data_IF_085073168795
#
_entry.id   IF_085073168795
#
_cell.length_a   1.000
_cell.length_b   1.000
_cell.length_c   1.000
_cell.angle_alpha   90.00
_cell.angle_beta   90.00
_cell.angle_gamma   90.00
#
_symmetry.space_group_name_H-M   'P 1'
#
loop_
_entity.id
_entity.type
_entity.pdbx_description
1 polymer ?
#
# COMPACT_ATOMS: atom_id res chain seq x y z
N UNK A 1 -10.14 -16.58 -15.09
CA UNK A 1 -9.18 -16.10 -15.44
C UNK A 1 -9.44 -14.72 -15.94
N UNK A 2 -10.93 -13.97 -16.33
CA UNK A 2 -10.94 -12.93 -16.29
C UNK A 2 -11.07 -11.71 -15.59
N UNK A 3 -11.46 -11.91 -13.85
CA UNK A 3 -11.25 -11.65 -12.78
C UNK A 3 -9.79 -11.18 -12.41
N UNK A 4 -9.01 -12.32 -12.54
CA UNK A 4 -7.88 -11.97 -12.26
C UNK A 4 -6.79 -11.14 -13.49
N UNK A 5 -7.06 -11.70 -14.25
CA UNK A 5 -6.58 -10.11 -15.59
C UNK A 5 -7.24 -9.05 -15.59
N UNK A 6 -8.84 -8.65 -14.66
CA UNK A 6 -9.44 -7.44 -14.42
C UNK A 6 -8.55 -6.74 -13.32
N UNK A 7 -8.31 -7.30 -12.35
CA UNK A 7 -7.65 -7.14 -11.26
C UNK A 7 -6.06 -7.11 -11.10
N UNK A 8 -5.60 -7.86 -12.03
CA UNK A 8 -4.27 -7.37 -12.14
C UNK A 8 -3.98 -5.93 -13.41
N UNK A 9 -5.11 -5.84 -14.32
CA UNK A 9 -5.34 -4.44 -15.04
C UNK A 9 -5.20 -2.99 -13.92
N UNK A 10 -6.36 -3.75 -13.02
CA UNK A 10 -6.57 -2.48 -12.05
C UNK A 10 -5.31 -2.32 -11.67
N UNK A 11 -4.54 -3.22 -10.95
CA UNK A 11 -3.08 -2.81 -10.04
C UNK A 11 -1.98 -2.23 -10.86
N UNK A 12 -2.33 -1.83 -12.25
CA UNK A 12 -1.36 -1.12 -13.26
C UNK A 12 -1.23 0.37 -12.37
N UNK A 13 0.30 0.69 -12.20
CA UNK A 13 0.58 2.12 -12.06
C UNK A 13 0.38 3.27 -12.82
N UNK A 14 -0.81 4.45 -12.19
CA UNK A 14 -1.35 5.12 -12.81
C UNK A 14 -0.63 6.32 -13.19
N UNK A 15 -0.31 7.26 -13.50
CA UNK A 15 -0.11 9.25 -13.62
C UNK A 15 -0.69 9.94 -12.34
N UNK A 16 -1.40 9.71 -11.21
CA UNK A 16 -1.91 10.20 -10.34
C UNK A 16 -1.37 9.90 -8.96
N UNK A 17 -0.74 9.18 -9.08
CA UNK A 17 0.45 8.29 -7.67
C UNK A 17 1.53 8.18 -7.77
N UNK A 18 1.96 8.52 -6.03
CA UNK A 18 3.15 8.65 -5.78
C UNK A 18 3.61 7.46 -5.77
N UNK A 19 5.50 7.34 -6.20
CA UNK A 19 5.83 5.88 -5.87
C UNK A 19 5.73 5.60 -4.48
N UNK A 20 5.51 6.04 -3.40
CA UNK A 20 5.52 5.35 -2.15
C UNK A 20 3.69 4.80 -2.42
N UNK A 21 2.86 5.45 -3.17
CA UNK A 21 1.86 4.96 -3.00
C UNK A 21 1.91 3.84 -3.75
N UNK A 22 2.67 3.67 -4.94
CA UNK A 22 2.80 2.74 -5.52
C UNK A 22 3.08 1.23 -4.81
N UNK A 23 4.40 1.44 -4.13
CA UNK A 23 5.01 0.43 -2.99
C UNK A 23 3.56 -0.16 -2.03
N UNK A 24 2.57 0.67 -1.02
CA UNK A 24 1.38 0.31 -0.71
C UNK A 24 0.82 -0.60 -1.60
N UNK A 25 -0.28 -0.15 -2.68
CA UNK A 25 -1.24 -0.81 -3.24
C UNK A 25 -0.95 -1.45 -4.74
N UNK A 26 -0.05 -1.80 -5.14
CA UNK A 26 0.59 -2.01 -5.62
C UNK A 26 1.93 -3.55 -5.56
N UNK A 27 3.11 -2.89 -4.94
CA UNK A 27 4.25 -3.77 -4.49
C UNK A 27 3.84 -4.80 -3.47
N UNK A 28 2.75 -3.62 -2.34
CA UNK A 28 2.93 -4.99 -1.00
C UNK A 28 1.19 -6.13 -1.69
N UNK A 29 0.44 -5.29 -2.26
CA UNK A 29 -0.48 -5.79 -2.87
C UNK A 29 0.10 -7.29 -3.23
N UNK A 30 0.78 -7.11 -4.21
CA UNK A 30 1.55 -8.35 -5.56
C UNK A 30 2.48 -9.37 -4.43
N UNK A 31 3.12 -8.64 -3.73
CA UNK A 31 3.57 -9.37 -2.38
C UNK A 31 2.62 -10.47 -1.84
N UNK A 32 1.67 -10.15 -1.20
CA UNK A 32 1.01 -10.73 -0.53
C UNK A 32 -0.32 -11.75 -1.45
N UNK A 33 -0.60 -11.82 -2.56
CA UNK A 33 -1.23 -12.16 -3.18
C UNK A 33 0.19 -13.65 -3.80
N UNK A 34 1.08 -13.06 -4.26
CA UNK A 34 1.83 -14.33 -4.81
C UNK A 34 2.12 -15.23 -3.04
N UNK A 35 2.95 -14.38 -2.03
CA UNK A 35 2.96 -15.68 -0.92
C UNK A 35 1.19 -16.28 -0.74
N UNK A 36 0.35 -15.77 -0.89
CA UNK A 36 -1.09 -16.29 -0.66
C UNK A 36 -1.69 -17.67 -1.68
N UNK A 37 -0.57 -17.53 -2.82
CA UNK A 37 -0.68 -18.43 -3.60
C UNK A 37 0.35 -19.55 -3.43
N UNK A 38 1.34 -19.47 -3.40
CA UNK A 38 2.40 -20.22 -2.99
C UNK A 38 2.03 -20.95 -1.51
N UNK A 39 1.45 -20.13 -0.72
CA UNK A 39 1.36 -21.27 0.33
C UNK A 39 0.02 -22.01 0.37
N UNK A 40 -0.95 -21.63 -0.44
CA UNK A 40 -1.82 -22.23 -0.86
C UNK A 40 -1.63 -23.69 -1.97
N UNK A 41 -0.50 -23.65 -2.87
CA UNK A 41 -0.20 -24.44 -3.64
C UNK A 41 0.41 -25.57 -2.71
N UNK A 42 1.27 -25.10 -1.42
CA UNK A 42 1.80 -26.11 -1.20
C UNK A 42 0.65 -26.67 0.13
N UNK A 43 -0.41 -26.09 0.18
CA UNK A 43 -1.60 -26.64 1.61
C UNK A 43 -2.00 -27.17 0.74
N UNK A 44 -2.62 -27.18 -0.74
CA UNK A 44 -3.79 -27.81 -1.26
C UNK A 44 -3.18 -29.02 -2.34
N UNK A 45 -1.77 -28.61 -3.07
CA UNK A 45 -1.52 -29.39 -3.57
C UNK A 45 -0.48 -30.17 -3.54
N UNK A 46 0.35 -29.95 -2.06
CA UNK A 46 2.04 -30.74 -1.86
C UNK A 46 0.78 -31.23 -0.20
N UNK A 47 1.77 -32.04 0.12
CA UNK A 47 1.93 -32.49 1.37
C UNK A 47 1.70 -31.55 2.50
N UNK A 48 0.98 -31.24 3.46
CA UNK A 48 1.34 -29.82 4.29
C UNK A 48 1.73 -30.55 5.30
N UNK A 49 1.36 -31.82 6.12
CA UNK A 49 1.38 -32.47 7.62
C UNK A 49 2.03 -34.19 6.92
N UNK A 50 3.22 -34.68 7.27
CA UNK A 50 3.29 -36.23 7.17
C UNK A 50 3.08 -36.27 8.78
N UNK A 51 2.72 -37.61 8.91
CA UNK A 51 3.03 -38.41 10.40
C UNK A 51 3.20 -39.33 10.27
N UNK A 52 3.59 -39.57 12.18
CA UNK A 52 4.59 -40.99 12.58
C UNK A 52 3.71 -41.60 12.86
N UNK A 53 2.85 -43.08 12.13
CA UNK A 53 1.68 -43.73 12.28
C UNK A 53 2.80 -45.45 12.64
N UNK A 54 1.56 -45.60 13.19
CA UNK A 54 2.33 -47.37 13.41
C UNK A 54 2.05 -48.37 12.66
N UNK A 55 3.21 -49.08 12.21
CA UNK A 55 3.52 -49.79 11.27
C UNK A 55 2.26 -50.66 10.84
N UNK A 56 0.97 -51.34 11.95
CA UNK A 56 0.01 -51.91 11.19
C UNK A 56 -1.14 -50.95 10.57
N UNK A 57 -0.92 -49.52 10.47
CA UNK A 57 -1.74 -48.68 9.46
C UNK A 57 -1.45 -49.13 7.87
N UNK A 58 -2.48 -49.43 7.56
CA UNK A 58 -2.54 -49.50 5.58
C UNK A 58 -1.83 -47.95 5.41
N UNK A 59 -1.35 -47.61 3.86
CA UNK A 59 -1.19 -46.70 3.05
C UNK A 59 -2.78 -45.87 3.70
N UNK A 60 -3.67 -46.22 2.99
CA UNK A 60 -5.04 -45.39 2.98
C UNK A 60 -5.42 -44.67 4.64
N UNK A 61 -4.75 -45.78 5.78
CA UNK A 61 -5.17 -45.08 7.06
C UNK A 61 -4.41 -44.22 7.59
N UNK A 62 -3.06 -44.45 6.98
CA UNK A 62 -2.21 -42.75 7.07
C UNK A 62 -2.59 -41.99 6.15
N UNK A 63 -2.68 -42.01 4.95
CA UNK A 63 -3.59 -40.95 4.48
C UNK A 63 -4.85 -39.94 5.47
N UNK A 64 -5.29 -40.98 5.63
CA UNK A 64 -6.85 -40.86 6.51
C UNK A 64 -6.01 -39.60 7.52
N UNK A 65 -5.30 -40.31 8.74
CA UNK A 65 -4.87 -39.65 10.08
C UNK A 65 -3.74 -38.72 9.69
N UNK A 66 -3.21 -38.46 8.16
CA UNK A 66 -2.67 -37.21 8.10
C UNK A 66 -3.46 -36.05 7.89
N UNK A 67 -4.79 -36.44 6.75
CA UNK A 67 -5.49 -35.38 6.47
C UNK A 67 -6.77 -35.21 7.74
N UNK A 68 -6.95 -36.24 8.60
CA UNK A 68 -7.99 -35.90 9.80
C UNK A 68 -7.47 -34.80 10.50
N UNK A 69 -5.54 -35.18 10.96
CA UNK A 69 -5.25 -34.15 11.64
C UNK A 69 -4.99 -32.77 11.16
N UNK A 70 -4.58 -32.67 9.40
CA UNK A 70 -4.46 -31.54 8.92
C UNK A 70 -5.72 -30.61 9.12
N UNK A 71 -6.93 -31.08 9.17
CA UNK A 71 -8.22 -30.70 9.73
C UNK A 71 -8.93 -30.12 10.99
N UNK A 72 -8.08 -30.95 12.16
CA UNK A 72 -8.79 -31.35 13.22
C UNK A 72 -7.42 -30.46 14.27
N UNK A 73 -6.71 -29.61 13.40
CA UNK A 73 -5.70 -28.84 14.32
C UNK A 73 -4.53 -30.16 15.14
N UNK A 74 -3.62 -29.42 15.46
CA UNK A 74 -2.29 -30.22 16.58
C UNK A 74 -2.22 -29.36 17.44
N UNK A 75 -1.47 -29.91 18.04
CA UNK A 75 -0.98 -29.08 19.38
C UNK A 75 0.48 -29.50 19.80
N UNK A 76 1.19 -28.45 20.10
CA UNK A 76 2.70 -28.54 20.55
C UNK A 76 2.92 -28.68 22.29
N UNK A 77 3.77 -29.54 22.44
CA UNK A 77 4.68 -29.63 23.55
C UNK A 77 6.25 -29.65 23.68
N UNK A 78 6.75 -29.47 24.70
CA UNK A 78 8.17 -29.43 24.56
C UNK A 78 8.53 -31.20 24.75
N UNK A 79 9.66 -31.13 24.60
CA UNK A 79 10.24 -32.81 23.98
C UNK A 79 10.09 -33.68 25.60
N UNK A 80 10.16 -32.38 26.86
CA UNK A 80 10.86 -33.21 27.84
C UNK A 80 9.29 -32.98 28.73
N UNK A 81 7.95 -32.49 28.28
CA UNK A 81 7.13 -32.69 29.13
C UNK A 81 5.85 -33.44 28.46
N UNK A 82 5.50 -34.15 29.33
CA UNK A 82 4.37 -35.61 29.46
C UNK A 82 2.96 -35.09 28.69
N UNK A 83 2.72 -36.09 27.56
CA UNK A 83 1.26 -35.35 27.08
C UNK A 83 -0.24 -35.49 28.31
N UNK A 84 -0.49 -34.51 28.33
CA UNK A 84 -1.47 -34.24 29.85
C UNK A 84 -2.22 -35.36 29.53
N UNK A 85 -2.54 -35.75 30.55
CA UNK A 85 -4.00 -36.70 30.16
C UNK A 85 -5.35 -36.23 30.14
N UNK A 86 -5.89 -34.84 30.83
CA UNK A 86 -6.64 -34.10 30.82
C UNK A 86 -6.90 -33.49 29.22
N UNK A 87 -7.71 -33.64 28.63
CA UNK A 87 -8.73 -33.61 27.25
C UNK A 87 -8.50 -31.82 27.32
N UNK A 88 -8.92 -31.21 28.64
CA UNK A 88 -9.00 -29.30 28.25
C UNK A 88 -7.72 -28.96 28.09
N UNK A 89 -6.56 -29.19 28.57
CA UNK A 89 -5.82 -29.34 28.75
C UNK A 89 -4.97 -29.27 27.18
N UNK A 90 -5.10 -30.42 26.54
CA UNK A 90 -5.43 -30.36 25.07
C UNK A 90 -5.32 -29.35 24.52
N UNK A 91 -6.75 -29.15 24.26
CA UNK A 91 -7.40 -28.57 23.72
C UNK A 91 -6.74 -26.79 23.50
N UNK A 92 -6.31 -26.36 24.57
CA UNK A 92 -5.76 -25.34 25.00
C UNK A 92 -4.27 -24.78 24.32
N UNK A 93 -3.78 -25.89 23.95
CA UNK A 93 -2.42 -25.99 23.26
C UNK A 93 -2.76 -26.36 21.58
N UNK A 94 -3.83 -26.20 21.22
CA UNK A 94 -3.85 -26.30 19.78
C UNK A 94 -3.39 -24.94 19.21
N UNK A 95 -3.32 -25.58 17.82
CA UNK A 95 -2.42 -24.42 17.08
C UNK A 95 -2.97 -24.82 15.29
N UNK A 96 -4.34 -24.03 15.23
CA UNK A 96 -4.99 -23.95 13.79
C UNK A 96 -4.83 -22.50 13.14
N UNK A 97 -3.77 -21.84 12.82
CA UNK A 97 -3.85 -20.55 12.14
C UNK A 97 -3.41 -20.62 10.95
N UNK A 98 -2.31 -21.88 10.38
CA UNK A 98 -1.89 -22.09 9.03
C UNK A 98 -3.10 -22.47 8.41
N UNK A 99 -4.43 -23.07 8.61
CA UNK A 99 -5.49 -23.06 7.97
C UNK A 99 -5.83 -21.99 7.03
N UNK A 100 -6.12 -20.71 8.20
CA UNK A 100 -6.30 -19.49 7.43
C UNK A 100 -5.20 -18.97 6.91
N UNK A 101 -4.27 -19.22 7.17
CA UNK A 101 -2.96 -17.77 6.25
C UNK A 101 -3.07 -17.45 4.95
N UNK A 102 -3.66 -18.48 4.13
CA UNK A 102 -4.00 -17.84 2.77
C UNK A 102 -4.99 -17.03 2.48
N UNK A 103 -6.24 -17.24 3.39
CA UNK A 103 -7.43 -16.03 3.34
C UNK A 103 -6.96 -15.03 3.56
N UNK A 104 -6.36 -14.71 5.01
CA UNK A 104 -5.74 -13.90 5.64
C UNK A 104 -4.80 -12.89 5.03
N UNK A 105 -4.21 -13.47 4.36
CA UNK A 105 -2.89 -12.36 3.35
C UNK A 105 -4.02 -11.93 1.48
N UNK A 106 -4.59 -13.03 1.51
CA UNK A 106 -6.13 -12.58 0.64
C UNK A 106 -6.68 -11.31 0.87
N UNK A 107 -7.51 -11.22 2.12
CA UNK A 107 -7.74 -10.07 2.79
C UNK A 107 -6.81 -8.95 3.21
N UNK A 108 -5.19 -8.91 3.12
CA UNK A 108 -4.92 -8.25 3.92
C UNK A 108 -4.22 -7.40 2.17
N UNK A 109 -4.05 -8.05 1.26
CA UNK A 109 -3.97 -7.69 -0.11
C UNK A 109 -4.88 -7.09 -0.34
N UNK A 110 -6.49 -7.49 -0.45
CA UNK A 110 -7.45 -6.47 -0.70
C UNK A 110 -7.71 -4.75 0.01
N UNK A 111 -7.33 -4.81 0.92
CA UNK A 111 -7.12 -3.82 2.42
C UNK A 111 -6.30 -2.87 1.33
N UNK A 112 -4.81 -3.54 1.51
CA UNK A 112 -3.79 -2.93 0.74
C UNK A 112 -4.84 -1.53 -0.41
N UNK A 113 -5.61 -2.64 -1.29
CA UNK A 113 -6.00 -1.54 -2.64
C UNK A 113 -6.94 -0.57 -2.65
N UNK A 114 -7.81 -0.93 -1.18
CA UNK A 114 -8.91 0.08 -1.08
C UNK A 114 -8.83 1.36 -0.85
N UNK A 115 -7.28 2.17 -0.42
CA UNK A 115 -7.08 3.49 -0.43
C UNK A 115 -7.47 3.70 -2.34
N UNK A 116 -6.55 2.97 -2.80
CA UNK A 116 -6.30 3.68 -4.21
C UNK A 116 -7.84 3.23 -4.62
N UNK A 117 -8.67 2.57 -4.55
CA UNK A 117 -10.06 2.28 -4.71
C UNK A 117 -10.70 3.19 -4.41
N UNK A 118 -10.72 3.52 -3.33
CA UNK A 118 -11.68 5.00 -2.87
C UNK A 118 -11.20 6.35 -3.66
N UNK A 119 -9.81 6.76 -3.89
CA UNK A 119 -9.28 7.27 -4.60
C UNK A 119 -9.96 7.75 -6.00
N UNK A 120 -9.64 6.65 -6.51
CA UNK A 120 -10.47 6.54 -7.91
C UNK A 120 -12.13 6.55 -7.89
N UNK A 121 -12.34 6.10 -6.94
CA UNK A 121 -14.29 6.73 -7.26
C UNK A 121 -14.41 7.88 -7.04
N UNK A 122 -13.71 8.77 -5.94
CA UNK A 122 -13.89 10.33 -5.76
C UNK A 122 -13.19 11.27 -6.40
N UNK A 123 -12.06 11.00 -7.20
CA UNK A 123 -11.59 11.84 -7.74
C UNK A 123 -12.05 12.16 -9.14
N UNK A 124 -13.12 11.81 -9.85
CA UNK A 124 -13.91 12.66 -10.65
C UNK A 124 -14.77 13.06 -10.46
N UNK A 125 -14.80 13.32 -9.18
CA UNK A 125 -15.96 14.05 -8.51
C UNK A 125 -15.59 15.70 -7.93
N UNK A 126 -14.35 16.36 -8.33
CA UNK A 126 -13.39 16.99 -7.90
C UNK A 126 -13.18 18.22 -8.95
N UNK A 127 -13.85 17.38 -10.19
CA UNK A 127 -13.93 18.57 -11.12
C UNK A 127 -12.41 18.81 -12.33
N UNK A 128 -11.42 17.93 -11.58
CA UNK A 128 -9.67 18.20 -12.38
C UNK A 128 -9.74 16.83 -12.74
N UNK A 129 -9.55 16.73 -14.21
CA UNK A 129 -9.26 15.09 -14.43
C UNK A 129 -7.32 14.79 -14.46
N UNK A 130 -6.91 15.04 -13.16
CA UNK A 130 -5.64 14.76 -12.81
C UNK A 130 -5.25 13.82 -14.08
N UNK A 131 -5.41 12.68 -14.05
CA UNK A 131 -5.10 11.22 -14.73
C UNK A 131 -4.72 11.97 -16.49
N UNK A 132 -5.33 12.43 -16.54
CA UNK A 132 -5.47 12.82 -18.24
C UNK A 132 -4.61 14.08 -18.36
N UNK A 133 -4.36 15.07 -17.82
CA UNK A 133 -3.22 16.27 -17.44
C UNK A 133 -2.08 15.11 -17.69
N UNK A 134 -1.67 14.58 -16.47
CA UNK A 134 -0.48 13.86 -15.92
C UNK A 134 -0.08 13.22 -17.15
N UNK A 135 -1.03 11.89 -17.84
CA UNK A 135 -1.15 11.03 -18.92
C UNK A 135 -0.63 11.78 -19.74
N UNK A 136 -0.94 12.53 -20.43
CA UNK A 136 -1.11 13.57 -21.80
C UNK A 136 0.75 14.05 -21.83
N UNK A 137 0.73 14.38 -20.07
CA UNK A 137 2.52 15.42 -20.32
C UNK A 137 3.69 13.98 -20.42
N UNK A 138 3.21 12.83 -19.93
CA UNK A 138 4.04 11.98 -19.75
C UNK A 138 4.45 11.35 -21.40
N UNK A 139 3.72 10.82 -21.74
CA UNK A 139 2.86 10.43 -23.45
C UNK A 139 4.12 11.04 -23.83
N UNK A 140 4.12 12.57 -23.67
CA UNK A 140 4.62 13.67 -24.70
C UNK A 140 5.73 13.92 -24.49
N UNK A 141 6.18 13.48 -23.45
CA UNK A 141 7.62 13.72 -22.38
C UNK A 141 8.30 12.17 -23.68
N UNK A 142 7.75 11.08 -23.46
CA UNK A 142 8.40 9.82 -24.19
C UNK A 142 8.53 9.86 -25.55
N UNK A 143 7.50 10.62 -26.33
CA UNK A 143 7.68 10.67 -27.79
C UNK A 143 8.75 11.70 -28.12
N UNK A 144 8.77 12.03 -27.57
CA UNK A 144 10.14 13.63 -27.60
C UNK A 144 9.88 14.23 -28.79
N UNK A 145 9.01 15.14 -29.01
CA UNK A 145 8.23 15.23 -30.12
C UNK A 145 8.88 17.18 -30.06
N UNK A 146 9.59 17.59 -30.46
CA UNK A 146 10.78 18.63 -29.81
C UNK A 146 9.90 19.99 -30.20
N UNK A 147 9.17 19.49 -32.40
CA UNK A 147 8.67 20.71 -32.97
C UNK A 147 7.85 21.33 -32.40
N UNK A 148 7.44 20.99 -31.38
CA UNK A 148 5.38 21.45 -31.10
C UNK A 148 5.66 21.87 -29.57
N UNK A 149 6.46 21.67 -28.54
CA UNK A 149 6.48 21.90 -27.53
C UNK A 149 5.96 22.91 -26.46
N UNK A 150 5.56 24.43 -27.21
CA UNK A 150 5.37 25.31 -27.32
C UNK A 150 3.10 25.29 -27.01
N UNK A 151 2.95 24.89 -28.32
CA UNK A 151 1.80 24.02 -28.45
C UNK A 151 1.27 23.45 -27.55
N UNK A 152 1.92 22.21 -27.24
CA UNK A 152 1.40 21.14 -26.37
C UNK A 152 1.72 22.29 -24.83
N UNK A 153 2.32 22.60 -23.97
CA UNK A 153 2.58 23.49 -22.97
C UNK A 153 1.65 24.65 -22.90
N UNK A 154 0.97 25.51 -24.36
CA UNK A 154 -0.28 26.34 -23.95
C UNK A 154 -1.61 25.49 -23.81
N UNK A 155 -1.69 23.56 -24.29
CA UNK A 155 -3.03 23.28 -24.57
C UNK A 155 -2.85 22.93 -23.02
N UNK A 156 -2.24 22.50 -22.40
CA UNK A 156 -1.92 21.96 -20.98
C UNK A 156 -2.09 23.37 -20.04
N UNK A 157 -1.92 24.39 -20.52
CA UNK A 157 -1.60 25.41 -19.68
C UNK A 157 -3.18 26.18 -19.64
N UNK A 158 -4.13 25.97 -20.65
CA UNK A 158 -5.21 26.46 -20.68
C UNK A 158 -5.97 25.48 -20.14
N UNK A 159 -5.88 24.03 -20.49
CA UNK A 159 -6.57 22.63 -19.81
C UNK A 159 -6.71 23.31 -18.22
N UNK A 160 -5.32 23.65 -17.65
CA UNK A 160 -5.46 23.75 -15.83
C UNK A 160 -5.74 25.20 -15.29
N UNK A 161 -5.72 26.35 -16.69
CA UNK A 161 -6.94 27.42 -16.38
C UNK A 161 -8.18 27.06 -16.27
N UNK A 162 -8.73 26.58 -17.07
CA UNK A 162 -10.10 26.12 -17.53
C UNK A 162 -10.50 25.28 -16.69
N UNK A 163 -9.77 24.45 -16.16
CA UNK A 163 -10.49 23.89 -14.34
C UNK A 163 -10.08 24.65 -13.78
N UNK A 164 -9.66 25.36 -13.35
CA UNK A 164 -9.49 26.20 -12.41
C UNK A 164 -10.56 27.12 -11.99
N UNK A 165 -11.08 27.79 -13.65
CA UNK A 165 -12.30 28.41 -13.64
C UNK A 165 -13.51 27.65 -13.35
N UNK A 166 -13.61 26.30 -13.60
CA UNK A 166 -14.89 25.30 -13.68
C UNK A 166 -15.01 25.17 -12.12
N UNK A 167 -13.95 25.28 -11.43
CA UNK A 167 -14.27 24.92 -9.87
C UNK A 167 -14.77 26.03 -9.39
N UNK A 168 -14.34 27.82 -9.83
CA UNK A 168 -14.52 28.80 -9.68
C UNK A 168 -16.44 29.14 -9.79
N UNK A 169 -17.24 28.56 -11.14
CA UNK A 169 -18.20 28.43 -11.28
C UNK A 169 -19.15 27.32 -10.35
N UNK A 170 -17.94 26.56 -9.89
CA UNK A 170 -18.66 26.12 -9.08
C UNK A 170 -18.77 26.06 -7.70
N UNK A 171 -17.79 26.62 -6.99
CA UNK A 171 -17.84 27.60 -5.91
C UNK A 171 -19.03 28.83 -5.65
N UNK A 172 -19.16 29.51 -6.62
CA UNK A 172 -20.41 30.31 -6.60
C UNK A 172 -21.93 29.60 -6.31
N UNK A 173 -21.96 28.77 -7.13
CA UNK A 173 -23.19 27.67 -6.75
C UNK A 173 -23.26 26.77 -5.83
N UNK A 174 -22.22 26.70 -5.05
CA UNK A 174 -22.51 25.86 -3.67
C UNK A 174 -21.25 26.49 -2.40
N UNK A 175 -21.45 26.59 -1.28
CA UNK A 175 -20.37 27.14 -0.27
C UNK A 175 -20.05 26.17 -0.20
N UNK A 176 -19.86 24.55 -0.20
CA UNK A 176 -18.83 23.69 -0.01
C UNK A 176 -18.20 23.65 -1.69
N UNK A 177 -18.19 24.16 -2.19
CA UNK A 177 -17.32 24.30 -3.40
C UNK A 177 -15.93 25.44 -3.17
N UNK A 178 -16.72 26.28 -2.64
CA UNK A 178 -15.87 27.61 -2.34
C UNK A 178 -14.52 28.12 -1.93
N UNK A 179 -14.12 26.74 -1.69
CA UNK A 179 -12.75 26.16 -1.13
C UNK A 179 -12.05 25.55 -2.14
N UNK A 180 -11.12 25.62 -2.69
CA UNK A 180 -9.85 25.52 -3.63
C UNK A 180 -8.87 24.56 -2.89
N UNK A 181 -9.69 23.20 -1.63
CA UNK A 181 -8.72 22.67 -1.16
C UNK A 181 -9.22 20.80 -1.14
N UNK A 182 -10.29 21.20 -2.28
CA UNK A 182 -11.13 19.36 -1.98
C UNK A 182 -10.20 18.67 -2.81
N UNK A 183 -9.77 18.84 -3.69
CA UNK A 183 -8.85 17.71 -4.35
C UNK A 183 -7.30 17.54 -2.95
N UNK A 184 -7.14 18.63 -3.20
CA UNK A 184 -5.92 18.85 -1.82
C UNK A 184 -6.19 17.65 -0.23
N UNK A 185 -7.51 18.23 0.07
CA UNK A 185 -8.16 17.28 1.37
C UNK A 185 -8.22 15.63 0.98
N UNK A 186 -8.77 15.92 -0.21
CA UNK A 186 -8.94 14.18 -0.74
C UNK A 186 -7.89 13.36 -0.77
N UNK A 187 -6.55 13.86 -1.67
CA UNK A 187 -5.33 13.43 -1.57
C UNK A 187 -4.63 13.01 -0.39
N UNK A 188 -4.96 14.04 0.91
CA UNK A 188 -4.28 13.84 2.14
C UNK A 188 -5.07 13.39 2.72
N UNK A 189 -6.34 13.10 2.73
CA UNK A 189 -7.13 11.76 3.65
C UNK A 189 -6.77 10.65 3.08
N UNK A 190 -6.71 10.37 1.39
CA UNK A 190 -6.20 8.76 1.15
C UNK A 190 -4.93 8.36 1.55
N UNK A 191 -3.66 9.65 1.59
CA UNK A 191 -2.59 9.51 2.40
C UNK A 191 -2.42 8.88 3.86
N UNK A 192 -3.37 9.60 4.20
CA UNK A 192 -3.85 9.47 5.85
C UNK A 192 -4.20 7.95 5.66
N UNK A 193 -5.48 7.02 5.45
CA UNK A 193 -5.84 6.21 5.00
C UNK A 193 -4.80 4.67 4.60
N UNK A 194 -3.86 5.46 3.47
CA UNK A 194 -2.82 4.35 3.54
C UNK A 194 -1.90 4.25 4.47
N UNK A 195 -1.74 5.21 5.80
CA UNK A 195 -0.92 5.01 6.80
C UNK A 195 -1.83 4.07 8.09
N UNK A 196 -2.89 4.40 8.07
CA UNK A 196 -4.14 4.03 8.94
C UNK A 196 -3.91 2.45 8.47
N UNK A 197 -3.70 2.04 7.44
CA UNK A 197 -3.87 0.29 6.72
C UNK A 197 -2.62 -0.14 7.06
N UNK A 198 -1.83 0.76 6.15
CA UNK A 198 -0.24 -0.01 6.81
C UNK A 198 -0.23 -0.77 8.13
N UNK A 199 -0.41 0.97 10.01
CA UNK A 199 0.03 0.35 10.78
C UNK A 199 -0.92 -0.69 11.20
N UNK A 200 -2.62 -0.97 10.68
CA UNK A 200 -3.34 -1.54 10.81
C UNK A 200 -3.13 -3.17 10.86
N UNK A 201 -2.67 -3.03 9.07
CA UNK A 201 -2.01 -4.44 8.79
C UNK A 201 -0.69 -5.25 10.11
N UNK A 202 0.18 -4.31 10.62
CA UNK A 202 0.98 -4.78 11.59
C UNK A 202 0.12 -5.11 12.82
N UNK A 203 -1.12 -4.54 12.80
CA UNK A 203 -1.34 -4.86 14.25
C UNK A 203 -2.69 -6.49 14.22
N UNK A 204 -2.91 -6.54 12.55
CA UNK A 204 -3.71 -8.02 12.07
C UNK A 204 -2.89 -8.74 12.23
N UNK A 205 -1.47 -8.37 11.41
CA UNK A 205 -0.62 -9.63 11.56
C UNK A 205 -0.22 -10.11 13.05
N UNK A 206 0.37 -9.20 14.19
CA UNK A 206 0.37 -9.52 15.43
C UNK A 206 -1.23 -10.22 16.39
N UNK A 207 -2.22 -9.92 15.71
CA UNK A 207 -3.27 -10.68 16.64
C UNK A 207 -3.61 -11.66 15.78
N UNK A 208 -3.49 -11.88 14.87
CA UNK A 208 -2.97 -13.14 14.05
C UNK A 208 -2.33 -14.14 14.37
N UNK A 209 -0.77 -14.15 14.73
CA UNK A 209 0.11 -14.76 15.27
C UNK A 209 0.27 -15.07 16.49
N UNK A 210 -0.83 -14.30 17.39
CA UNK A 210 -0.80 -13.98 19.21
C UNK A 210 0.33 -14.14 20.12
N UNK A 211 1.40 -13.69 19.44
CA UNK A 211 2.69 -13.39 20.03
C UNK A 211 2.91 -12.84 21.37
N UNK A 212 3.78 -13.33 22.20
CA UNK A 212 4.12 -13.13 23.52
C UNK A 212 4.05 -11.74 23.39
N UNK A 213 4.71 -11.15 22.90
CA UNK A 213 5.27 -9.80 22.51
C UNK A 213 4.59 -8.82 20.83
N UNK A 214 4.47 -7.74 20.65
CA UNK A 214 3.94 -6.63 19.75
C UNK A 214 4.98 -6.55 18.60
N UNK A 215 6.59 -6.61 19.35
CA UNK A 215 7.72 -6.75 18.27
C UNK A 215 8.26 -8.04 18.35
N UNK A 216 7.41 -9.04 18.21
CA UNK A 216 7.75 -10.17 18.19
C UNK A 216 8.53 -10.42 16.50
N UNK A 217 8.43 -9.74 15.60
CA UNK A 217 9.50 -9.90 14.08
C UNK A 217 11.18 -9.43 14.75
N UNK A 218 11.23 -8.72 15.52
CA UNK A 218 12.89 -8.29 16.49
C UNK A 218 13.45 -9.31 16.69
N UNK A 219 12.03 -9.41 17.87
CA UNK A 219 12.51 -10.94 18.82
C UNK A 219 13.03 -12.07 18.57
N UNK A 220 12.14 -12.75 17.31
CA UNK A 220 12.61 -13.66 16.40
C UNK A 220 13.81 -13.72 15.62
N UNK A 221 14.32 -12.43 15.02
CA UNK A 221 15.39 -11.93 14.20
C UNK A 221 16.69 -12.05 14.94
N UNK A 222 16.79 -11.88 16.73
CA UNK A 222 17.52 -11.97 17.84
C UNK A 222 17.65 -13.54 17.80
N UNK A 223 16.86 -13.82 17.79
CA UNK A 223 16.50 -15.31 18.46
C UNK A 223 17.37 -16.54 17.58
N UNK A 224 17.26 -16.05 16.26
CA UNK A 224 18.02 -16.22 15.36
C UNK A 224 19.03 -16.29 14.77
N UNK A 225 19.65 -15.04 15.10
CA UNK A 225 21.15 -14.63 14.78
C UNK A 225 21.64 -15.68 16.21
N UNK A 226 21.11 -15.69 17.61
CA UNK A 226 21.92 -16.28 18.87
C UNK A 226 21.53 -17.90 18.44
N UNK A 227 21.17 -18.19 17.11
CA UNK A 227 21.09 -19.45 16.85
C UNK A 227 20.16 -20.64 18.12
N UNK A 228 19.29 -19.68 18.88
CA UNK A 228 17.97 -20.42 19.41
C UNK A 228 16.67 -20.73 18.52
N UNK A 229 16.80 -22.22 18.72
CA UNK A 229 15.52 -23.11 17.47
C UNK A 229 14.36 -22.99 18.18
N UNK A 230 13.33 -22.93 17.43
CA UNK A 230 11.86 -22.88 17.41
C UNK A 230 11.57 -24.28 18.49
N UNK A 231 12.00 -24.94 19.16
CA UNK A 231 12.10 -25.39 20.89
C UNK A 231 12.27 -25.26 21.93
N UNK A 232 12.74 -23.84 21.88
CA UNK A 232 12.71 -22.80 23.20
C UNK A 232 11.85 -21.68 23.00
N UNK A 233 11.44 -21.42 21.96
CA UNK A 233 10.51 -20.12 21.74
C UNK A 233 9.00 -20.44 21.53
N UNK A 234 9.07 -21.55 21.33
CA UNK A 234 7.61 -22.23 20.84
C UNK A 234 6.86 -21.44 19.71
N UNK A 235 7.47 -20.05 18.92
CA UNK A 235 7.25 -20.03 17.55
C UNK A 235 7.53 -20.69 16.39
N UNK A 236 6.10 -21.15 15.58
CA UNK A 236 6.07 -22.26 14.90
C UNK A 236 7.05 -23.34 14.48
N UNK A 237 6.03 -24.35 15.74
CA UNK A 237 6.79 -25.27 15.88
C UNK A 237 6.78 -26.35 14.66
N UNK A 238 7.74 -27.07 14.10
CA UNK A 238 8.12 -27.81 12.99
C UNK A 238 8.04 -29.46 13.01
N UNK A 239 7.27 -29.51 14.50
CA UNK A 239 6.80 -30.97 15.19
C UNK A 239 5.51 -30.60 16.14
N UNK A 240 4.25 -31.15 15.70
CA UNK A 240 3.48 -31.06 16.62
C UNK A 240 2.58 -32.74 16.92
N UNK A 241 1.60 -32.58 17.78
CA UNK A 241 1.27 -33.97 18.17
C UNK A 241 -0.28 -34.07 17.60
N UNK A 242 -1.01 -34.36 17.13
CA UNK A 242 -2.27 -34.75 16.68
C UNK A 242 -2.83 -35.80 17.70
N UNK A 243 -4.20 -35.92 18.12
CA UNK A 243 -5.09 -36.75 18.28
C UNK A 243 -6.19 -37.04 17.84
N UNK A 244 -6.19 -38.20 17.36
CA UNK A 244 -7.56 -38.77 16.47
C UNK A 244 -8.09 -40.00 16.67
N UNK A 245 -9.71 -39.84 16.90
CA UNK A 245 -10.54 -40.76 17.29
C UNK A 245 -11.56 -41.97 16.24
N UNK A 246 -11.00 -43.16 16.40
CA UNK A 246 -11.68 -43.90 15.31
C UNK A 246 -12.29 -44.62 15.93
N UNK A 247 -13.88 -44.81 15.80
CA UNK A 247 -15.00 -45.74 16.18
C UNK A 247 -14.93 -47.28 15.27
N UNK A 248 -14.60 -48.80 16.25
CA UNK A 248 -14.88 -49.34 15.81
C UNK A 248 -15.77 -50.71 16.82
N UNK A 249 -16.69 -51.46 16.48
CA UNK A 249 -17.01 -52.04 17.36
C UNK A 249 -17.95 -51.56 18.20
N UNK A 250 -18.52 -50.16 18.41
CA UNK A 250 -19.05 -49.54 19.49
C UNK A 250 -18.31 -48.95 20.36
N UNK A 251 -16.54 -49.31 20.48
CA UNK A 251 -15.56 -49.01 20.97
C UNK A 251 -15.05 -47.58 20.74
N UNK A 252 -14.69 -46.60 21.32
CA UNK A 252 -13.98 -45.41 20.72
C UNK A 252 -12.18 -45.85 20.93
N UNK A 253 -11.83 -45.74 20.13
CA UNK A 253 -10.12 -45.80 19.88
C UNK A 253 -9.25 -44.40 19.80
N UNK A 254 -8.81 -44.00 20.54
CA UNK A 254 -8.10 -42.84 20.53
C UNK A 254 -6.36 -42.88 20.07
N UNK A 255 -5.99 -42.26 19.27
CA UNK A 255 -4.65 -42.32 18.96
C UNK A 255 -3.90 -41.31 19.33
N UNK A 256 -2.87 -40.92 19.46
CA UNK A 256 -2.09 -40.04 19.65
C UNK A 256 -0.71 -40.34 18.74
N UNK A 257 -0.40 -39.21 17.42
CA UNK A 257 0.42 -39.60 16.33
C UNK A 257 1.33 -38.19 16.39
N UNK A 258 2.65 -37.96 16.56
CA UNK A 258 3.65 -37.55 15.98
C UNK A 258 3.59 -37.19 14.76
N UNK A 259 3.25 -35.77 14.43
CA UNK A 259 3.34 -35.13 13.19
C UNK A 259 4.67 -34.08 12.56
N UNK A 260 5.39 -34.13 11.14
CA UNK A 260 5.97 -33.02 10.78
C UNK A 260 5.23 -31.82 9.70
N UNK A 261 5.14 -30.99 10.73
CA UNK A 261 4.08 -29.78 10.11
C UNK A 261 5.08 -28.57 8.75
N UNK A 262 5.30 -29.44 7.80
CA UNK A 262 5.95 -28.51 6.73
C UNK A 262 5.66 -27.46 6.38
N UNK A 263 4.37 -27.25 6.26
CA UNK A 263 3.34 -25.79 5.83
C UNK A 263 4.47 -24.49 7.18
N UNK A 264 4.49 -24.90 8.04
CA UNK A 264 5.01 -24.09 9.20
C UNK A 264 6.23 -23.44 8.91
N UNK A 265 7.43 -24.21 8.23
CA UNK A 265 8.66 -23.56 8.10
C UNK A 265 8.25 -23.03 6.88
N UNK A 266 7.47 -22.78 5.76
CA UNK A 266 7.14 -21.86 5.03
C UNK A 266 6.63 -20.62 5.49
N UNK A 267 5.75 -20.90 6.40
CA UNK A 267 5.29 -19.48 6.95
C UNK A 267 6.03 -18.93 8.05
N UNK A 268 6.86 -19.60 8.48
CA UNK A 268 7.92 -18.51 9.66
C UNK A 268 8.57 -17.76 8.62
N UNK A 269 9.39 -17.99 7.55
CA UNK A 269 9.95 -17.17 6.38
C UNK A 269 9.25 -16.37 5.71
N UNK A 270 7.63 -16.70 5.24
CA UNK A 270 6.77 -15.94 4.83
C UNK A 270 6.27 -14.53 5.88
N UNK A 271 6.40 -14.94 7.47
CA UNK A 271 5.72 -13.96 8.16
C UNK A 271 6.62 -12.99 8.53
N UNK A 272 8.36 -13.65 8.84
CA UNK A 272 9.36 -12.80 8.93
C UNK A 272 9.89 -11.45 7.90
N UNK A 273 9.51 -12.18 6.55
CA UNK A 273 9.59 -11.12 5.69
C UNK A 273 8.47 -9.99 5.75
N UNK A 274 7.37 -10.37 5.58
CA UNK A 274 6.31 -9.38 5.82
C UNK A 274 5.93 -8.73 6.57
N UNK A 275 6.46 -9.21 8.05
CA UNK A 275 6.75 -8.13 9.71
C UNK A 275 7.97 -6.80 8.84
N UNK A 276 8.98 -7.58 8.37
CA UNK A 276 9.72 -6.13 8.39
C UNK A 276 9.19 -5.08 6.66
N UNK A 277 9.30 -6.16 6.17
CA UNK A 277 8.11 -5.34 4.75
C UNK A 277 6.88 -4.45 4.88
N UNK A 278 6.49 -4.87 5.91
CA UNK A 278 5.49 -3.66 6.58
C UNK A 278 5.66 -2.69 7.66
N UNK A 279 6.72 -3.45 8.34
CA UNK A 279 7.57 -1.85 8.91
C UNK A 279 8.39 -1.03 7.98
N UNK A 280 8.64 -1.37 6.88
CA UNK A 280 9.55 -0.13 5.85
C UNK A 280 8.19 0.10 4.87
N UNK A 281 7.02 -0.20 4.91
CA UNK A 281 6.27 0.52 4.47
C UNK A 281 5.55 1.55 5.37
N UNK A 282 4.93 1.20 6.27
CA UNK A 282 4.22 1.92 7.00
C UNK A 282 5.70 3.17 7.47
N UNK A 283 6.77 3.29 7.68
CA UNK A 283 7.84 4.30 7.52
C UNK A 283 7.95 4.95 6.14
N UNK A 284 7.91 4.76 5.26
CA UNK A 284 7.90 4.84 4.01
C UNK A 284 6.63 6.08 3.76
N UNK A 285 5.55 5.44 4.19
CA UNK A 285 4.06 6.03 4.32
C UNK A 285 4.07 7.04 4.92
N UNK A 286 4.17 7.11 6.35
CA UNK A 286 4.75 8.37 6.87
C UNK A 286 5.40 9.05 6.94
N UNK A 287 6.98 8.96 6.12
CA UNK A 287 7.52 10.03 5.86
C UNK A 287 7.19 10.83 4.43
N UNK A 288 6.71 10.02 3.85
CA UNK A 288 5.60 10.86 2.80
C UNK A 288 4.85 11.17 2.67
N UNK A 289 3.53 11.11 3.45
CA UNK A 289 2.65 11.86 4.17
C UNK A 289 3.06 12.83 4.99
N UNK A 290 4.33 12.78 6.17
CA UNK A 290 4.63 14.86 6.37
C UNK A 290 5.73 15.14 5.59
N UNK A 291 6.33 14.83 4.42
CA UNK A 291 6.60 15.54 3.18
C UNK A 291 5.14 16.36 2.67
N UNK A 292 3.93 15.72 2.13
CA UNK A 292 3.10 16.17 1.08
C UNK A 292 2.10 17.24 2.27
N UNK A 293 2.48 16.97 3.66
CA UNK A 293 1.53 17.67 4.90
C UNK A 293 2.51 19.03 4.70
N UNK A 294 3.79 18.92 5.11
CA UNK A 294 4.88 20.05 5.19
C UNK A 294 4.49 20.89 4.03
N UNK A 295 4.59 20.58 2.85
CA UNK A 295 3.98 21.15 1.49
C UNK A 295 2.92 21.93 1.38
N UNK A 296 1.81 21.35 1.73
CA UNK A 296 0.51 21.69 1.48
C UNK A 296 0.25 22.86 2.98
N UNK A 297 0.79 22.21 4.02
CA UNK A 297 0.01 23.86 5.29
C UNK A 297 1.33 24.79 5.58
N UNK A 298 2.35 24.15 4.87
CA UNK A 298 3.53 25.95 4.92
C UNK A 298 3.54 26.14 3.51
N UNK A 299 2.76 27.63 3.83
CA UNK A 299 2.31 28.68 2.92
C UNK A 299 3.77 29.29 2.02
N UNK A 300 4.97 29.11 3.03
CA UNK A 300 6.04 29.64 2.88
C UNK A 300 6.62 28.81 1.79
N UNK A 301 6.78 27.12 2.21
CA UNK A 301 6.99 26.02 0.88
C UNK A 301 5.99 26.55 -0.06
N UNK A 302 4.82 26.18 -0.15
CA UNK A 302 3.84 26.34 -1.51
C UNK A 302 4.52 27.61 -2.44
N UNK A 303 4.96 28.94 -1.63
CA UNK A 303 5.64 30.19 -2.58
C UNK A 303 6.74 29.52 -2.69
N UNK A 304 7.49 29.22 -1.96
CA UNK A 304 9.05 29.15 -2.14
C UNK A 304 9.28 27.85 -3.36
N UNK A 305 8.41 26.89 -3.61
CA UNK A 305 7.95 25.83 -4.82
C UNK A 305 7.48 26.40 -5.92
N UNK A 306 6.87 27.44 -5.90
CA UNK A 306 6.66 28.16 -7.26
C UNK A 306 7.69 29.12 -7.87
N UNK A 307 7.59 29.92 -6.53
CA UNK A 307 9.17 30.67 -7.06
C UNK A 307 10.67 30.33 -7.70
N UNK A 308 10.47 29.17 -7.21
CA UNK A 308 12.07 28.00 -7.60
C UNK A 308 12.06 28.22 -8.93
N UNK A 309 10.51 26.98 -9.76
CA UNK A 309 10.29 27.32 -11.16
C UNK A 309 10.04 28.42 -11.89
N UNK A 310 9.99 29.79 -11.56
CA UNK A 310 9.71 30.60 -12.03
C UNK A 310 11.04 31.39 -12.23
N UNK A 311 12.35 31.44 -11.47
CA UNK A 311 13.63 32.02 -11.03
C UNK A 311 13.99 31.48 -12.18
N UNK A 312 14.01 29.92 -12.87
CA UNK A 312 14.48 29.09 -13.31
C UNK A 312 14.59 29.65 -14.61
N UNK A 313 13.34 29.74 -14.83
CA UNK A 313 12.50 30.50 -16.10
C UNK A 313 13.17 32.11 -16.69
N UNK A 314 12.80 32.76 -15.16
CA UNK A 314 13.70 33.88 -15.68
C UNK A 314 15.26 34.51 -15.20
N UNK A 315 16.13 33.79 -15.34
CA UNK A 315 17.10 34.00 -15.35
C UNK A 315 18.37 34.66 -16.25
N UNK A 316 17.16 34.75 -17.39
CA UNK A 316 18.10 35.96 -18.70
C UNK A 316 17.44 37.04 -18.51
N UNK A 317 16.28 37.69 -17.76
CA UNK A 317 15.74 38.81 -18.22
C UNK A 317 15.84 39.37 -16.90
N UNK A 318 15.42 41.33 -17.71
CA UNK A 318 16.11 42.03 -16.92
C UNK A 318 15.42 42.24 -15.24
N UNK A 319 16.06 42.72 -14.57
CA UNK A 319 15.96 42.60 -12.77
C UNK A 319 15.31 43.39 -12.55
N UNK A 320 14.36 44.22 -13.42
CA UNK A 320 13.02 45.17 -12.98
C UNK A 320 11.66 44.05 -13.37
N UNK A 321 11.89 43.16 -14.41
CA UNK A 321 10.62 42.15 -14.54
C UNK A 321 10.60 41.74 -13.20
N UNK A 322 11.76 41.11 -12.86
CA UNK A 322 11.62 40.27 -11.69
C UNK A 322 11.04 40.75 -10.57
N UNK A 323 11.04 42.01 -10.13
CA UNK A 323 10.93 42.66 -8.94
C UNK A 323 8.71 43.19 -9.09
N UNK A 324 8.23 43.24 -10.62
CA UNK A 324 7.07 42.97 -10.48
C UNK A 324 6.31 41.41 -10.61
N UNK A 325 7.13 40.10 -10.84
CA UNK A 325 6.86 39.26 -10.85
C UNK A 325 6.48 38.77 -9.50
N UNK A 326 7.81 39.01 -8.56
CA UNK A 326 7.95 38.70 -7.04
C UNK A 326 7.09 39.31 -6.62
N UNK A 327 6.18 40.83 -6.85
CA UNK A 327 4.97 41.49 -6.06
C UNK A 327 3.66 41.12 -6.13
N UNK A 328 3.91 40.09 -7.38
CA UNK A 328 2.38 39.20 -7.91
C UNK A 328 2.52 37.87 -7.18
N UNK A 329 3.63 37.01 -7.34
CA UNK A 329 3.76 35.91 -6.95
C UNK A 329 2.80 35.57 -5.75
N UNK A 330 2.53 36.54 -4.46
CA UNK A 330 1.76 35.44 -3.52
C UNK A 330 0.55 35.78 -4.07
N UNK A 331 -0.38 36.62 -4.82
CA UNK A 331 -1.59 37.13 -5.38
C UNK A 331 -1.61 35.60 -6.25
N UNK A 332 -0.64 35.51 -7.35
CA UNK A 332 -0.98 34.28 -8.28
C UNK A 332 -1.13 33.04 -7.35
N UNK A 333 -0.07 32.74 -6.44
CA UNK A 333 -0.06 31.32 -5.68
C UNK A 333 -1.46 30.68 -4.93
N UNK A 334 -1.83 31.90 -4.31
CA UNK A 334 -2.83 31.76 -3.28
C UNK A 334 -4.20 32.31 -3.96
N UNK A 335 -4.61 32.52 -4.93
CA UNK A 335 -5.72 33.07 -5.47
C UNK A 335 -6.13 32.55 -6.72
N UNK A 336 -5.30 32.65 -7.62
CA UNK A 336 -5.07 32.38 -9.17
C UNK A 336 -5.28 31.18 -9.00
N UNK A 337 -3.94 30.21 -8.78
CA UNK A 337 -3.57 29.03 -8.73
C UNK A 337 -3.83 28.17 -7.47
N UNK A 338 -4.27 28.52 -6.26
CA UNK A 338 -4.88 27.45 -4.99
C UNK A 338 -4.00 26.89 -4.98
N UNK A 339 -4.29 26.10 -3.96
CA UNK A 339 -3.46 24.68 -3.17
C UNK A 339 -3.71 23.74 -3.95
N UNK A 340 -4.77 23.67 -4.44
CA UNK A 340 -4.64 22.65 -5.45
C UNK A 340 -3.97 22.61 -7.02
N UNK A 341 -4.30 23.21 -7.83
CA UNK A 341 -3.31 24.03 -9.01
C UNK A 341 -2.22 23.99 -8.27
N UNK A 342 -1.38 24.23 -7.35
CA UNK A 342 -0.13 23.81 -6.81
C UNK A 342 -0.19 22.28 -6.70
N UNK A 343 -0.62 21.72 -5.78
CA UNK A 343 -0.73 20.05 -5.98
C UNK A 343 -0.50 19.31 -7.76
N UNK A 344 -1.25 19.59 -7.99
CA UNK A 344 -1.33 19.49 -9.41
C UNK A 344 -0.16 19.58 -10.20
N UNK A 345 0.20 20.67 -10.12
CA UNK A 345 2.11 21.41 -10.83
C UNK A 345 2.95 20.10 -10.14
N UNK A 346 2.98 20.40 -8.41
CA UNK A 346 3.82 19.14 -7.69
C UNK A 346 3.71 17.68 -8.81
N UNK A 347 2.73 17.17 -8.63
CA UNK A 347 2.45 15.85 -9.22
C UNK A 347 3.03 16.03 -10.32
N UNK A 348 2.76 16.79 -11.32
CA UNK A 348 3.14 17.09 -13.01
C UNK A 348 4.50 16.93 -12.91
N UNK A 349 5.53 17.49 -11.66
CA UNK A 349 6.94 17.80 -11.82
C UNK A 349 7.37 16.14 -11.20
N UNK A 350 6.45 15.50 -10.51
CA UNK A 350 6.83 14.05 -10.48
C UNK A 350 6.94 13.10 -11.69
N UNK A 351 5.90 13.20 -12.76
CA UNK A 351 6.02 12.44 -13.48
C UNK A 351 6.59 12.60 -15.04
N UNK A 352 5.65 13.71 -15.31
CA UNK A 352 6.57 14.39 -16.59
C UNK A 352 8.13 15.40 -16.36
N UNK A 353 8.27 15.47 -14.92
CA UNK A 353 9.56 16.34 -14.80
C UNK A 353 9.35 17.67 -14.54
N UNK A 354 10.79 18.26 -14.10
CA UNK A 354 10.76 19.28 -13.64
C UNK A 354 10.72 20.74 -14.89
N UNK A 355 11.17 19.99 -16.31
CA UNK A 355 11.30 21.15 -17.09
C UNK A 355 10.02 21.41 -17.93
N UNK A 356 9.23 20.33 -18.10
CA UNK A 356 7.73 20.53 -18.46
C UNK A 356 6.97 21.40 -16.95
N UNK A 357 7.41 21.34 -15.97
CA UNK A 357 6.31 22.02 -14.71
C UNK A 357 6.84 23.64 -15.04
N UNK A 358 8.33 23.61 -15.18
CA UNK A 358 8.63 24.85 -14.93
C UNK A 358 7.58 25.63 -16.21
N UNK A 359 7.91 25.26 -17.43
CA UNK A 359 7.02 25.61 -18.63
C UNK A 359 5.63 26.22 -18.67
N UNK A 360 5.06 25.24 -17.86
CA UNK A 360 3.75 24.91 -17.57
C UNK A 360 3.93 26.49 -16.71
N UNK A 361 3.95 26.37 -15.25
CA UNK A 361 3.98 27.23 -14.61
C UNK A 361 4.24 28.73 -14.90
N UNK A 362 5.50 28.82 -15.83
CA UNK A 362 5.69 29.85 -16.31
C UNK A 362 4.54 30.50 -17.52
N UNK A 363 4.23 29.70 -18.42
CA UNK A 363 3.10 30.11 -19.27
C UNK A 363 1.61 30.28 -18.24
N UNK A 364 1.50 30.07 -17.61
CA UNK A 364 0.12 30.32 -16.96
C UNK A 364 0.48 31.87 -16.08
N UNK A 365 1.38 32.02 -15.55
CA UNK A 365 2.38 33.27 -15.08
C UNK A 365 2.08 34.75 -15.92
N UNK A 366 2.71 34.04 -17.11
CA UNK A 366 2.58 34.98 -17.95
C UNK A 366 1.09 35.49 -18.51
N UNK A 367 0.35 34.24 -18.54
CA UNK A 367 -1.26 34.40 -18.86
C UNK A 367 -1.23 35.69 -18.04
N UNK A 368 -1.07 35.24 -16.49
CA UNK A 368 -2.15 35.63 -15.58
C UNK A 368 -1.76 37.30 -15.41
N UNK A 369 -0.19 37.94 -15.51
CA UNK A 369 0.40 39.14 -15.93
C UNK A 369 -0.36 39.86 -16.79
N UNK A 370 -0.29 39.24 -18.19
CA UNK A 370 -1.16 39.46 -19.26
C UNK A 370 -2.45 40.35 -18.88
N UNK A 371 -3.20 39.45 -18.42
CA UNK A 371 -5.15 39.47 -17.87
C UNK A 371 -4.57 40.65 -16.74
N UNK A 372 -3.40 41.04 -16.12
CA UNK A 372 -3.61 42.24 -14.74
C UNK A 372 -2.84 43.40 -15.91
N UNK A 373 -2.05 43.39 -16.78
CA UNK A 373 -1.99 44.66 -17.60
C UNK A 373 -3.13 45.29 -18.46
N UNK A 374 -3.72 44.16 -19.20
CA UNK A 374 -4.93 44.75 -19.82
C UNK A 374 -6.66 45.24 -19.09
N UNK A 375 -5.93 44.96 -17.69
CA UNK A 375 -7.42 45.53 -17.25
C UNK A 375 -7.03 47.36 -16.78
N UNK A 376 -5.53 47.41 -16.25
CA UNK A 376 -4.35 48.71 -16.10
C UNK A 376 -4.85 49.63 -17.46
N UNK A 377 -4.99 49.26 -18.67
CA UNK A 377 -5.42 50.39 -19.82
C UNK A 377 -6.85 49.71 -19.95
#
# INVERSE_FOLDING_TARGET
MFILSSFLKALKPQYDDDTIDRINYYYTCLILIILAATISAKQYVGQPIQCWVPAQFSASWEQYAENYCFVQNTYWLYADQQIPTDLTDRYALQIGYYQWVPFVLAIQAALFYLPCLIWRLLNWQSGFALRNVIGLASEWKNNNAYNCRRKFIQTIANYIEDSIQLQNCHAKNNPTFKHGYRITMLYLSIKFAYLINAVGQLFLLNGFLAPKYQLWGVAILVDLINGHQWQWSGHFPRVTLCDFEVRLLGNLHRYSIQCVLMINMFNEWAFLFLWWWLVFVATATACNMLGWMSLIFSKRALLAFVTRYAKVMNADDNRQRWSVIQQNLHTFTFHHLRVDGVLVMKMLSLHAGNLITADVIWTILENYLNKITSKID
#
